data_IF_511615267101
#
_entry.id   IF_511615267101
#
_cell.length_a   1.000
_cell.length_b   1.000
_cell.length_c   1.000
_cell.angle_alpha   90.00
_cell.angle_beta   90.00
_cell.angle_gamma   90.00
#
_symmetry.space_group_name_H-M   'P 1'
#
loop_
_entity.id
_entity.type
_entity.pdbx_description
1 polymer ?
#
# COMPACT_ATOMS: atom_id res chain seq x y z
N UNK A 1 23.13 -0.66 -7.40
CA UNK A 1 22.42 0.19 -7.68
C UNK A 1 21.05 -0.04 -7.15
N UNK A 2 20.39 1.39 -6.55
CA UNK A 2 18.90 0.95 -6.48
C UNK A 2 18.45 1.36 -7.77
N UNK A 3 17.25 0.91 -7.60
CA UNK A 3 16.12 1.06 -8.90
C UNK A 3 15.28 1.80 -8.97
N UNK A 4 14.88 2.67 -9.56
CA UNK A 4 13.92 3.87 -10.06
C UNK A 4 12.38 3.36 -9.84
N UNK A 5 11.92 3.55 -8.46
CA UNK A 5 10.74 2.76 -8.10
C UNK A 5 9.57 4.40 -7.73
N UNK A 6 8.71 4.26 -8.79
CA UNK A 6 7.58 5.91 -9.12
C UNK A 6 6.41 4.92 -8.38
N UNK A 7 6.04 5.66 -7.27
CA UNK A 7 4.25 5.65 -7.41
C UNK A 7 3.33 7.56 -7.06
N UNK A 8 2.22 6.50 -7.54
CA UNK A 8 1.10 7.43 -7.52
C UNK A 8 -0.25 7.58 -6.41
N UNK A 9 -0.35 8.61 -5.99
CA UNK A 9 -1.74 8.79 -5.19
C UNK A 9 -1.61 9.59 -3.93
N UNK A 10 -2.44 10.10 -3.44
CA UNK A 10 -2.70 10.72 -2.06
C UNK A 10 -2.11 10.75 -0.51
N UNK A 11 -1.20 11.46 -0.36
CA UNK A 11 -0.63 11.99 1.43
C UNK A 11 -1.57 12.61 1.96
N UNK A 12 -1.81 12.59 3.24
CA UNK A 12 -2.87 13.15 3.93
C UNK A 12 -2.23 13.58 5.06
N UNK A 13 -3.03 14.43 5.98
CA UNK A 13 -2.49 14.60 7.09
C UNK A 13 -3.53 13.75 7.79
N UNK A 14 -2.54 12.85 8.75
CA UNK A 14 -3.23 12.27 10.18
C UNK A 14 -3.24 12.97 11.33
N UNK A 15 -4.22 12.74 11.91
CA UNK A 15 -4.81 13.14 13.33
C UNK A 15 -4.80 12.59 14.16
N UNK A 16 -4.18 12.01 15.25
CA UNK A 16 -4.24 10.84 16.00
C UNK A 16 -4.56 11.47 17.39
N UNK A 17 -5.39 11.26 18.35
CA UNK A 17 -5.22 11.38 19.66
C UNK A 17 -4.02 10.53 20.09
N UNK A 18 -3.25 11.01 21.49
CA UNK A 18 -2.17 10.11 21.97
C UNK A 18 -2.12 9.22 22.74
N UNK A 19 -1.65 8.02 22.61
CA UNK A 19 -1.94 6.88 23.01
C UNK A 19 -3.19 6.04 22.85
N UNK A 20 -4.23 5.99 23.66
CA UNK A 20 -5.28 5.20 23.44
C UNK A 20 -6.89 5.99 23.21
N UNK A 21 -6.02 7.38 23.67
CA UNK A 21 -7.60 8.48 24.09
C UNK A 21 -8.48 8.25 23.11
N UNK A 22 -9.97 8.51 23.53
CA UNK A 22 -10.65 9.10 22.01
C UNK A 22 -10.54 10.52 21.30
N UNK A 23 -11.24 10.56 20.76
CA UNK A 23 -11.60 11.98 19.90
C UNK A 23 -11.99 13.31 20.78
N UNK A 24 -13.50 12.59 21.54
CA UNK A 24 -14.19 13.26 23.22
C UNK A 24 -13.15 13.96 24.26
N UNK A 25 -12.18 13.39 24.16
CA UNK A 25 -11.38 12.77 25.46
C UNK A 25 -10.07 13.58 25.45
N UNK A 26 -9.80 14.08 23.51
CA UNK A 26 -8.55 14.92 23.90
C UNK A 26 -8.35 15.81 24.23
N UNK A 27 -6.87 16.80 23.94
CA UNK A 27 -6.91 18.09 23.53
C UNK A 27 -5.79 18.08 23.34
N UNK A 28 -5.52 17.32 22.35
CA UNK A 28 -4.16 17.41 21.26
C UNK A 28 -3.83 16.17 20.55
N UNK A 29 -3.45 16.23 19.22
CA UNK A 29 -3.46 15.20 18.08
C UNK A 29 -2.06 15.24 17.63
N UNK A 30 -1.39 14.13 18.13
CA UNK A 30 -0.25 13.60 17.16
C UNK A 30 -0.33 13.90 15.37
N UNK A 31 0.69 14.59 14.88
CA UNK A 31 0.73 14.97 13.42
C UNK A 31 1.78 13.88 12.76
N UNK A 32 1.01 13.37 11.42
CA UNK A 32 1.54 12.18 10.69
C UNK A 32 0.89 12.71 9.37
N UNK A 33 2.15 12.61 8.04
CA UNK A 33 1.96 12.40 6.90
C UNK A 33 2.09 11.28 6.52
N UNK A 34 0.98 10.58 5.61
CA UNK A 34 0.74 9.16 5.34
C UNK A 34 -0.14 8.84 4.22
N UNK A 35 -0.13 7.66 3.43
CA UNK A 35 -1.06 7.88 2.56
C UNK A 35 -0.69 6.73 2.09
N UNK A 36 -1.29 5.37 1.14
CA UNK A 36 -1.07 4.11 0.90
C UNK A 36 0.14 4.05 -0.31
N UNK A 37 -0.32 4.90 -1.32
CA UNK A 37 1.31 5.06 -2.28
C UNK A 37 2.74 5.71 -2.26
N UNK A 38 2.34 6.63 -1.06
CA UNK A 38 3.16 7.22 -0.28
C UNK A 38 3.88 6.63 0.52
N UNK A 39 3.21 5.86 1.41
CA UNK A 39 3.76 4.74 2.63
C UNK A 39 4.78 3.76 1.47
N UNK A 40 4.18 3.29 0.61
CA UNK A 40 5.06 2.32 0.06
C UNK A 40 6.40 2.86 -0.97
N UNK A 41 6.36 4.18 -1.15
CA UNK A 41 7.40 5.13 -2.08
C UNK A 41 8.60 5.26 -0.48
N UNK A 42 7.74 5.53 0.79
CA UNK A 42 9.13 5.25 1.73
C UNK A 42 9.76 4.07 2.10
N UNK A 43 9.11 2.70 1.94
CA UNK A 43 9.77 1.63 2.36
C UNK A 43 10.31 1.36 1.18
N UNK A 44 9.96 1.54 0.04
CA UNK A 44 11.51 1.35 -1.15
C UNK A 44 12.50 2.72 -0.79
N UNK A 45 12.19 3.49 -0.29
CA UNK A 45 13.44 4.68 -0.49
C UNK A 45 14.38 4.10 0.67
N UNK A 46 13.22 3.34 1.75
CA UNK A 46 14.48 2.66 3.14
C UNK A 46 15.14 2.16 2.73
N UNK A 47 14.62 0.93 2.00
CA UNK A 47 15.09 -0.38 0.86
C UNK A 47 16.80 0.03 0.17
N UNK A 48 16.52 1.47 -0.19
CA UNK A 48 17.77 1.70 -0.58
C UNK A 48 17.11 2.26 -2.35
N UNK A 49 16.26 1.66 -2.70
CA UNK A 49 15.71 2.40 -3.68
C UNK A 49 16.03 3.54 -4.48
N UNK A 50 15.41 4.21 -5.67
CA UNK A 50 15.06 5.48 -5.42
C UNK A 50 13.56 5.99 -6.10
N UNK A 51 13.27 5.68 -4.67
CA UNK A 51 12.01 6.32 -4.54
C UNK A 51 11.28 7.23 -5.07
N UNK A 52 10.12 7.71 -5.79
CA UNK A 52 9.48 8.60 -6.32
C UNK A 52 8.14 9.08 -5.91
N UNK A 53 7.76 9.93 -5.59
CA UNK A 53 5.94 9.81 -5.41
C UNK A 53 5.45 11.18 -6.33
N UNK A 54 4.65 10.77 -7.16
CA UNK A 54 3.52 11.35 -7.68
C UNK A 54 2.15 11.81 -7.19
N UNK A 55 2.44 12.96 -7.00
CA UNK A 55 1.48 13.59 -6.56
C UNK A 55 0.69 15.18 -6.45
N UNK A 56 -0.44 15.46 -6.15
CA UNK A 56 -0.72 17.45 -6.04
C UNK A 56 -0.24 17.25 -4.65
N UNK A 57 0.39 18.88 -4.34
CA UNK A 57 0.18 19.64 -2.88
C UNK A 57 -0.13 21.19 -3.04
N UNK A 58 -0.84 21.67 -2.03
CA UNK A 58 -0.47 23.12 -2.01
C UNK A 58 0.26 23.75 -1.70
N UNK A 59 0.28 25.12 -2.22
CA UNK A 59 1.44 25.76 -2.07
C UNK A 59 2.38 26.36 -0.71
N UNK A 60 1.28 26.20 0.28
CA UNK A 60 0.89 26.94 1.92
C UNK A 60 1.75 25.65 2.69
N UNK A 61 2.42 26.03 3.77
CA UNK A 61 3.03 25.28 4.52
C UNK A 61 2.33 24.00 5.33
N UNK A 62 1.00 23.70 4.98
CA UNK A 62 0.29 22.61 5.40
C UNK A 62 1.19 21.00 4.46
N UNK A 63 0.79 21.76 3.15
CA UNK A 63 1.44 21.20 2.11
C UNK A 63 2.63 21.19 1.93
N UNK A 64 4.10 21.88 2.07
CA UNK A 64 5.18 21.68 2.58
C UNK A 64 5.67 20.79 3.28
N UNK A 65 4.62 20.85 4.35
CA UNK A 65 5.15 20.00 5.53
C UNK A 65 4.95 18.83 4.88
N UNK A 66 4.13 18.03 4.06
CA UNK A 66 3.63 16.95 3.64
C UNK A 66 4.69 16.37 2.85
N UNK A 67 5.38 17.31 1.86
CA UNK A 67 7.00 17.44 1.23
C UNK A 67 7.76 17.25 2.23
N UNK A 68 8.08 17.54 2.99
CA UNK A 68 9.07 17.77 3.96
C UNK A 68 9.21 16.02 4.55
N UNK A 69 7.92 15.69 4.95
CA UNK A 69 8.31 14.38 5.63
C UNK A 69 7.95 13.32 4.50
N UNK A 70 8.29 13.42 3.26
CA UNK A 70 8.61 12.73 2.21
C UNK A 70 10.11 12.70 2.27
N UNK A 71 10.48 13.81 2.18
CA UNK A 71 12.05 13.95 2.31
C UNK A 71 13.21 13.70 3.35
N UNK A 72 12.58 13.45 4.04
CA UNK A 72 13.00 13.23 5.48
C UNK A 72 13.37 11.64 5.64
N UNK A 73 12.12 11.12 4.64
CA UNK A 73 12.79 9.59 4.74
C UNK A 73 13.46 8.97 2.97
N UNK A 74 14.11 10.08 2.49
CA UNK A 74 14.66 9.65 1.27
C UNK A 74 13.67 9.64 -0.08
N UNK A 75 12.33 10.09 0.20
CA UNK A 75 11.85 9.94 -1.15
C UNK A 75 12.37 11.25 -2.02
N UNK A 76 12.52 10.67 -3.04
CA UNK A 76 12.50 11.82 -4.10
C UNK A 76 11.36 12.41 -4.05
N UNK A 77 11.13 14.16 -4.63
CA UNK A 77 9.55 14.92 -4.56
C UNK A 77 9.80 15.81 -5.88
N UNK A 78 10.54 15.20 -6.97
CA UNK A 78 10.99 15.84 -8.04
C UNK A 78 9.40 16.01 -9.33
N UNK A 79 8.31 15.27 -8.52
CA UNK A 79 7.36 15.24 -9.52
C UNK A 79 6.35 15.60 -8.77
N UNK A 80 6.34 15.90 -7.50
CA UNK A 80 4.51 16.87 -6.88
C UNK A 80 4.47 17.92 -7.22
N UNK A 81 3.42 18.06 -7.85
CA UNK A 81 3.06 18.77 -8.18
C UNK A 81 2.24 19.92 -7.63
N UNK A 82 2.61 21.27 -7.22
CA UNK A 82 2.25 22.28 -6.33
C UNK A 82 1.28 23.16 -6.64
N UNK A 83 0.01 23.29 -6.00
CA UNK A 83 -1.14 23.61 -6.18
C UNK A 83 -2.70 23.44 -5.58
N UNK A 84 -3.66 24.08 -6.09
CA UNK A 84 -4.54 23.55 -5.03
C UNK A 84 -4.66 24.31 -3.83
N UNK A 85 -6.28 24.05 -3.13
CA UNK A 85 -6.60 24.87 -1.89
C UNK A 85 -5.95 24.08 -0.58
N UNK A 86 -6.19 22.63 -0.42
CA UNK A 86 -6.10 21.87 0.89
C UNK A 86 -5.60 20.25 0.33
N UNK A 87 -4.67 20.05 1.49
CA UNK A 87 -4.21 18.41 2.19
C UNK A 87 -5.27 17.76 2.64
N UNK A 88 -6.04 16.52 1.87
CA UNK A 88 -6.85 15.22 3.00
C UNK A 88 -6.44 15.49 3.98
N UNK A 89 -7.03 15.32 5.18
CA UNK A 89 -6.93 15.28 6.52
C UNK A 89 -7.83 13.85 6.91
N UNK A 90 -7.22 12.99 7.68
CA UNK A 90 -7.95 11.97 8.15
C UNK A 90 -8.13 11.77 9.68
N UNK A 91 -8.83 11.82 10.90
CA UNK A 91 -8.27 11.59 12.46
C UNK A 91 -8.47 9.86 12.38
N UNK A 92 -7.89 9.47 13.42
CA UNK A 92 -7.53 8.35 13.74
C UNK A 92 -7.66 8.27 15.12
N UNK A 93 -8.94 7.29 15.72
CA UNK A 93 -8.66 6.90 17.18
C UNK A 93 -7.87 5.62 16.99
N UNK A 94 -6.94 5.14 17.99
CA UNK A 94 -6.33 4.09 17.59
C UNK A 94 -7.30 3.32 18.68
N UNK A 95 -7.38 1.91 18.20
CA UNK A 95 -8.04 0.75 19.02
C UNK A 95 -7.27 -0.14 20.02
N UNK A 96 -7.66 -0.62 21.03
CA UNK A 96 -7.25 -1.39 22.12
C UNK A 96 -8.03 -2.96 22.52
N UNK A 97 -7.67 -3.31 22.05
CA UNK A 97 -8.23 -5.04 22.55
C UNK A 97 -9.79 -5.05 21.83
N UNK A 98 -10.79 -5.15 22.13
CA UNK A 98 -12.36 -5.13 21.65
C UNK A 98 -12.63 -4.17 20.88
N UNK A 99 -12.12 -2.98 21.35
CA UNK A 99 -12.28 -1.23 20.76
C UNK A 99 -11.60 -1.38 19.31
N UNK A 100 -12.49 -1.09 17.98
CA UNK A 100 -11.51 -1.19 17.05
C UNK A 100 -10.82 0.19 16.57
N UNK A 101 -10.18 0.57 16.59
CA UNK A 101 -9.93 1.56 15.48
C UNK A 101 -10.54 2.33 14.23
N UNK A 102 -10.87 3.81 14.62
CA UNK A 102 -11.86 4.35 14.10
C UNK A 102 -11.57 5.99 12.91
N UNK A 103 -11.56 5.70 11.68
CA UNK A 103 -11.32 6.45 11.27
C UNK A 103 -12.50 7.72 10.63
N UNK A 104 -12.12 9.04 10.57
CA UNK A 104 -13.07 9.95 10.04
C UNK A 104 -12.30 10.42 8.97
N UNK A 105 -12.70 10.54 8.19
CA UNK A 105 -11.61 11.51 6.65
C UNK A 105 -12.49 12.67 5.96
N UNK A 106 -11.39 13.91 6.02
CA UNK A 106 -11.78 14.94 5.63
C UNK A 106 -10.65 15.21 4.19
N UNK A 107 -10.84 14.19 3.07
CA UNK A 107 -9.96 13.79 2.06
C UNK A 107 -10.73 14.97 1.12
N UNK A 108 -12.08 15.14 1.04
CA UNK A 108 -12.61 15.20 -0.51
C UNK A 108 -12.02 16.86 -0.48
N UNK A 109 -12.02 17.50 -2.10
CA UNK A 109 -11.34 18.42 -2.53
C UNK A 109 -10.05 18.61 -2.28
N UNK A 110 -8.97 17.79 -2.23
CA UNK A 110 -7.75 17.75 -1.61
C UNK A 110 -7.05 18.23 -3.03
N UNK A 111 -6.04 18.88 -2.90
CA UNK A 111 -5.18 19.03 -4.16
C UNK A 111 -4.95 17.86 -5.29
N UNK A 112 -4.91 17.01 -4.71
CA UNK A 112 -4.65 15.23 -5.59
C UNK A 112 -5.99 15.15 -5.69
N UNK A 113 -6.71 15.31 -5.50
CA UNK A 113 -8.25 14.80 -5.81
C UNK A 113 -8.55 15.87 -7.12
N UNK A 114 -8.32 17.13 -7.19
CA UNK A 114 -8.86 18.03 -8.30
C UNK A 114 -7.76 18.28 -9.14
N UNK A 115 -6.43 17.69 -9.00
CA UNK A 115 -5.31 17.46 -9.97
C UNK A 115 -5.78 17.32 -11.58
N UNK A 116 -5.49 17.71 -12.92
CA UNK A 116 -5.55 17.34 -14.05
C UNK A 116 -4.08 16.76 -14.46
N UNK A 117 -4.53 16.07 -15.85
CA UNK A 117 -2.95 15.90 -16.75
C UNK A 117 -2.42 17.17 -17.13
N UNK A 118 -2.83 17.79 -17.52
CA UNK A 118 -1.48 18.94 -17.45
C UNK A 118 -0.71 19.45 -16.62
N UNK A 119 -0.61 18.94 -15.23
CA UNK A 119 -0.10 19.06 -13.92
C UNK A 119 1.08 18.15 -13.89
N UNK A 120 1.00 16.81 -14.35
CA UNK A 120 1.80 15.93 -14.77
C UNK A 120 2.38 15.53 -16.47
N UNK A 121 4.05 15.18 -16.60
CA UNK A 121 4.75 14.34 -17.56
C UNK A 121 5.11 13.49 -17.46
N UNK A 122 3.75 12.74 -17.67
CA UNK A 122 4.16 11.32 -17.20
C UNK A 122 4.87 10.47 -18.01
N UNK A 123 5.39 10.91 -19.30
CA UNK A 123 6.29 10.44 -20.02
C UNK A 123 7.72 10.56 -19.36
N UNK A 124 8.14 11.11 -19.14
CA UNK A 124 9.04 12.54 -18.35
C UNK A 124 9.45 11.24 -16.97
N UNK A 125 8.63 11.38 -16.31
CA UNK A 125 8.42 10.60 -15.20
C UNK A 125 9.04 9.27 -15.56
N UNK A 126 8.14 8.47 -16.11
CA UNK A 126 8.41 7.10 -16.48
C UNK A 126 9.97 6.77 -16.74
N UNK A 127 10.34 7.70 -17.56
CA UNK A 127 11.43 7.41 -18.64
C UNK A 127 12.53 6.98 -17.40
N UNK A 128 13.26 5.76 -17.79
CA UNK A 128 14.00 4.93 -16.65
C UNK A 128 13.85 4.14 -15.46
N UNK A 129 11.98 4.24 -15.16
CA UNK A 129 11.60 3.97 -14.06
C UNK A 129 11.65 2.31 -14.05
N UNK A 130 12.29 1.26 -13.05
CA UNK A 130 12.15 0.03 -13.08
C UNK A 130 10.47 -0.30 -12.84
N UNK A 131 9.98 0.79 -12.05
CA UNK A 131 8.74 -0.04 -11.11
C UNK A 131 8.01 0.73 -11.04
N UNK A 132 6.43 0.74 -11.08
CA UNK A 132 5.27 2.08 -11.18
C UNK A 132 4.40 1.25 -10.05
N UNK A 133 3.88 1.83 -9.35
CA UNK A 133 3.04 1.63 -8.37
C UNK A 133 1.61 2.13 -8.06
N UNK A 134 0.70 1.52 -7.87
CA UNK A 134 -0.39 3.21 -7.51
C UNK A 134 -1.74 1.97 -6.65
N UNK A 135 -2.64 2.26 -6.05
CA UNK A 135 -3.70 1.66 -5.26
C UNK A 135 -5.06 1.77 -6.03
N UNK A 136 -5.97 0.75 -5.43
CA UNK A 136 -7.36 1.12 -5.80
C UNK A 136 -7.99 2.74 -5.06
N UNK A 137 -7.38 3.17 -3.62
CA UNK A 137 -7.57 4.08 -3.66
C UNK A 137 -7.87 5.51 -4.57
N UNK A 138 -6.84 5.15 -5.08
CA UNK A 138 -6.23 6.99 -6.21
C UNK A 138 -7.43 7.08 -7.33
N UNK A 139 -8.08 5.81 -8.17
CA UNK A 139 -9.00 6.44 -8.87
C UNK A 139 -10.08 6.44 -8.11
N UNK A 140 -10.30 6.60 -6.76
CA UNK A 140 -11.83 6.21 -6.02
C UNK A 140 -11.45 7.60 -5.60
N UNK A 141 -11.02 8.47 -5.30
CA UNK A 141 -10.62 9.87 -5.00
C UNK A 141 -11.76 10.40 -5.90
N UNK A 142 -11.14 10.59 -7.34
CA UNK A 142 -12.18 11.36 -7.93
C UNK A 142 -12.26 10.76 -9.25
N UNK A 143 -13.16 10.98 -10.36
CA UNK A 143 -12.79 10.73 -12.00
C UNK A 143 -11.87 11.59 -12.18
N UNK A 144 -11.17 12.54 -12.08
CA UNK A 144 -10.08 13.09 -12.28
C UNK A 144 -9.11 12.42 -11.54
N UNK A 145 -8.51 11.63 -11.06
CA UNK A 145 -7.38 10.75 -10.42
C UNK A 145 -8.00 9.51 -10.93
N UNK A 146 -8.91 9.30 -11.68
CA UNK A 146 -9.12 7.92 -12.04
C UNK A 146 -8.66 8.46 -13.50
N UNK A 147 -8.62 9.15 -14.25
CA UNK A 147 -8.26 9.64 -15.65
C UNK A 147 -6.43 9.61 -15.06
N UNK A 148 -6.05 10.37 -14.24
CA UNK A 148 -4.39 10.11 -13.61
C UNK A 148 -4.02 9.25 -13.87
N UNK A 149 -4.64 8.10 -12.95
CA UNK A 149 -4.09 6.92 -12.55
C UNK A 149 -3.90 6.07 -14.45
N UNK A 150 -5.19 6.07 -15.18
CA UNK A 150 -4.71 5.48 -16.77
C UNK A 150 -4.02 6.07 -17.10
N UNK A 151 -3.89 7.77 -17.40
CA UNK A 151 -2.63 8.05 -17.79
C UNK A 151 -1.27 7.49 -17.37
N UNK A 152 -1.22 7.25 -16.28
CA UNK A 152 0.25 7.59 -15.67
C UNK A 152 0.65 5.71 -16.20
N UNK A 153 -0.56 4.51 -16.10
CA UNK A 153 -0.67 3.21 -16.70
C UNK A 153 -0.04 3.24 -18.10
N UNK A 154 -0.85 4.24 -18.49
CA UNK A 154 -0.26 4.24 -20.18
C UNK A 154 1.01 4.68 -20.17
N UNK A 155 1.59 5.32 -19.90
CA UNK A 155 3.22 6.41 -19.98
C UNK A 155 4.08 5.08 -18.93
N UNK A 156 3.43 4.37 -18.06
CA UNK A 156 4.33 2.81 -17.60
C UNK A 156 4.57 2.31 -18.78
N UNK A 157 3.74 1.42 -19.37
CA UNK A 157 3.52 0.66 -20.56
C UNK A 157 4.35 1.05 -21.89
N UNK A 158 4.24 2.37 -22.19
CA UNK A 158 5.02 2.69 -22.98
C UNK A 158 6.41 2.78 -22.74
N UNK A 159 6.75 2.75 -21.74
CA UNK A 159 8.07 2.72 -21.25
C UNK A 159 8.98 1.36 -20.79
N UNK A 160 7.62 0.50 -20.78
CA UNK A 160 8.30 -0.62 -20.46
C UNK A 160 8.57 -1.10 -18.57
N UNK A 161 7.87 -0.29 -18.26
CA UNK A 161 7.83 -0.25 -17.20
C UNK A 161 7.23 -1.13 -16.08
N UNK A 162 7.22 -2.20 -14.96
CA UNK A 162 6.61 -3.31 -14.15
C UNK A 162 5.74 -2.01 -13.51
N UNK A 163 4.29 -2.42 -13.73
CA UNK A 163 3.17 -1.40 -12.85
C UNK A 163 2.50 -2.65 -11.75
N UNK A 164 2.62 -1.95 -10.83
CA UNK A 164 1.73 -2.94 -9.42
C UNK A 164 0.58 -2.50 -9.20
N UNK A 165 -0.42 -2.89 -8.66
CA UNK A 165 -1.53 -2.42 -8.17
C UNK A 165 -1.69 -3.31 -6.77
N UNK A 166 -1.99 -2.44 -5.80
CA UNK A 166 -2.57 -2.87 -4.23
C UNK A 166 -4.17 -2.30 -4.71
N UNK A 167 -5.29 -3.68 -4.70
CA UNK A 167 -6.75 -3.51 -5.25
C UNK A 167 -7.32 -2.67 -4.02
N UNK A 168 -7.00 -2.87 -2.95
CA UNK A 168 -7.09 -1.58 -1.71
C UNK A 168 -8.82 -1.35 -1.52
N UNK A 169 -9.56 -2.03 -1.60
CA UNK A 169 -10.68 -1.41 -1.64
C UNK A 169 -11.28 -0.65 -0.88
N UNK A 170 -12.44 0.52 -1.08
CA UNK A 170 -12.51 1.61 0.39
C UNK A 170 -13.81 1.64 -0.03
N UNK A 171 -15.31 0.92 0.59
CA UNK A 171 -16.25 0.98 0.58
C UNK A 171 -16.95 2.94 0.91
N UNK A 172 -16.12 3.29 1.76
CA UNK A 172 -16.72 4.79 1.60
C UNK A 172 -16.08 5.89 0.46
N UNK A 173 -15.34 4.83 -0.03
CA UNK A 173 -14.89 5.71 -1.57
C UNK A 173 -15.96 5.63 -2.87
N UNK A 174 -16.06 4.63 -2.75
CA UNK A 174 -17.17 3.91 -4.27
C UNK A 174 -17.50 2.78 -3.88
N UNK A 175 -18.87 2.33 -4.95
CA UNK A 175 -19.64 1.28 -5.13
C UNK A 175 -18.87 0.13 -5.95
N UNK A 176 -19.27 -1.22 -5.30
CA UNK A 176 -18.01 -2.34 -6.13
C UNK A 176 -18.71 -2.50 -7.88
N UNK A 177 -19.98 -1.71 -8.30
CA UNK A 177 -19.81 -1.58 -9.48
C UNK A 177 -19.34 -0.21 -10.53
N UNK A 178 -19.28 0.81 -9.29
CA UNK A 178 -18.24 1.38 -9.83
C UNK A 178 -16.63 1.40 -9.64
N UNK A 179 -16.15 0.79 -8.86
CA UNK A 179 -14.83 0.11 -8.62
C UNK A 179 -13.96 -1.05 -9.87
N UNK A 180 -15.49 -2.22 -10.23
CA UNK A 180 -14.84 -2.76 -11.05
C UNK A 180 -15.43 -2.28 -12.61
N UNK A 181 -16.13 -1.18 -13.06
CA UNK A 181 -15.74 -0.26 -13.74
C UNK A 181 -14.83 0.12 -14.19
N UNK A 182 -13.92 1.05 -13.36
CA UNK A 182 -12.51 1.93 -13.30
C UNK A 182 -11.78 0.75 -13.38
N UNK A 183 -11.13 -0.17 -12.23
CA UNK A 183 -10.62 -0.85 -11.97
C UNK A 183 -10.18 -1.97 -12.94
N UNK A 184 -10.75 -2.88 -13.62
CA UNK A 184 -10.99 -4.03 -14.44
C UNK A 184 -10.16 -3.63 -16.01
N UNK A 185 -10.61 -2.16 -16.45
CA UNK A 185 -9.86 -2.09 -17.71
C UNK A 185 -8.65 -1.29 -17.30
N UNK A 186 -8.12 -0.76 -16.45
CA UNK A 186 -6.48 -0.73 -15.75
C UNK A 186 -6.34 -1.91 -15.86
N UNK A 187 -6.10 -3.39 -15.96
CA UNK A 187 -5.48 -4.03 -15.31
C UNK A 187 -5.08 -4.81 -16.39
N UNK A 188 -4.96 -4.39 -17.64
CA UNK A 188 -4.10 -4.77 -19.14
C UNK A 188 -2.79 -3.97 -18.83
N UNK A 189 -2.96 -3.24 -18.26
CA UNK A 189 -1.33 -2.34 -17.81
C UNK A 189 -0.81 -2.73 -16.72
N UNK A 190 -1.42 -3.97 -15.67
CA UNK A 190 -0.66 -4.45 -14.47
C UNK A 190 0.17 -5.81 -14.88
N UNK A 191 1.02 -5.73 -14.35
CA UNK A 191 1.87 -7.06 -13.76
C UNK A 191 2.22 -7.67 -12.75
N UNK A 192 1.80 -6.71 -11.36
CA UNK A 192 1.71 -7.28 -10.05
C UNK A 192 0.35 -6.89 -9.69
N UNK A 193 -0.42 -7.62 -9.22
CA UNK A 193 -1.87 -7.74 -8.20
C UNK A 193 -1.32 -8.02 -7.15
N UNK A 194 -1.54 -7.08 -6.28
CA UNK A 194 -1.61 -7.64 -4.68
C UNK A 194 -3.57 -6.98 -4.05
N UNK A 195 -3.58 -7.75 -2.99
CA UNK A 195 -4.69 -7.68 -2.52
C UNK A 195 -5.52 -8.47 -1.82
N UNK A 196 -6.33 -8.43 -1.04
CA UNK A 196 -7.19 -9.63 -0.46
C UNK A 196 -8.20 -10.33 -1.16
N UNK A 197 -9.06 -11.52 -0.62
CA UNK A 197 -9.84 -11.77 -1.40
C UNK A 197 -11.15 -11.19 -1.74
N UNK A 198 -11.44 -10.35 -0.44
CA UNK A 198 -12.61 -9.36 -0.60
C UNK A 198 -12.29 -8.27 -1.91
N UNK A 199 -10.97 -7.76 -1.88
CA UNK A 199 -10.85 -6.48 -2.56
C UNK A 199 -10.60 -7.54 -4.29
N UNK A 200 -10.11 -8.63 -4.89
CA UNK A 200 -10.56 -9.34 -5.91
C UNK A 200 -11.96 -9.79 -6.17
N UNK A 201 -13.11 -9.89 -5.12
CA UNK A 201 -14.35 -10.08 -5.42
C UNK A 201 -14.53 -8.26 -6.01
N UNK A 202 -14.06 -7.25 -4.98
CA UNK A 202 -15.24 -6.02 -5.16
C UNK A 202 -14.97 -5.16 -6.08
N UNK A 203 -13.17 -5.44 -6.67
CA UNK A 203 -12.55 -4.50 -7.76
C UNK A 203 -12.80 -5.31 -8.50
N UNK A 204 -12.79 -6.80 -8.83
CA UNK A 204 -12.61 -7.42 -10.05
C UNK A 204 -13.28 -8.65 -10.58
N UNK A 205 -14.05 -8.88 -9.89
CA UNK A 205 -15.46 -9.82 -9.78
C UNK A 205 -15.01 -11.21 -9.41
N UNK A 206 -14.28 -11.67 -9.01
CA UNK A 206 -13.33 -13.07 -8.59
C UNK A 206 -14.55 -13.35 -7.21
N UNK A 207 -15.10 -14.36 -7.19
CA UNK A 207 -15.17 -14.83 -6.18
C UNK A 207 -14.71 -16.83 -6.01
N UNK A 208 -14.38 -16.67 -4.82
CA UNK A 208 -14.14 -18.36 -3.99
C UNK A 208 -15.33 -19.04 -4.66
N UNK A 209 -14.91 -19.89 -5.13
CA UNK A 209 -15.83 -21.20 -5.37
C UNK A 209 -16.75 -21.77 -3.75
N UNK A 210 -15.33 -21.19 -2.78
CA UNK A 210 -16.33 -21.97 -1.29
C UNK A 210 -16.16 -20.93 -0.20
N UNK A 211 -17.11 -21.11 0.37
CA UNK A 211 -17.68 -19.91 1.27
C UNK A 211 -16.46 -19.77 2.71
N UNK A 212 -16.15 -18.87 2.32
CA UNK A 212 -14.65 -18.54 3.57
C UNK A 212 -15.36 -18.25 4.89
N UNK A 213 -16.78 -17.96 5.06
CA UNK A 213 -17.32 -17.71 6.12
C UNK A 213 -16.58 -18.70 8.16
N UNK A 214 -15.85 -19.40 7.17
CA UNK A 214 -15.45 -20.63 8.26
C UNK A 214 -14.15 -20.79 8.70
N UNK A 215 -13.09 -18.98 8.76
CA UNK A 215 -11.90 -19.31 9.16
C UNK A 215 -10.65 -20.38 9.44
N UNK A 216 -11.15 -21.81 8.14
CA UNK A 216 -10.34 -21.96 7.28
C UNK A 216 -9.64 -21.85 6.08
N UNK A 217 -9.38 -20.59 5.82
CA UNK A 217 -8.52 -20.39 4.53
C UNK A 217 -8.03 -22.14 3.37
N UNK A 218 -8.84 -22.81 2.66
CA UNK A 218 -7.87 -23.37 1.96
C UNK A 218 -6.59 -23.13 1.56
N UNK A 219 -5.49 -23.35 1.23
CA UNK A 219 -4.58 -22.67 0.16
C UNK A 219 -5.03 -22.92 -1.15
N UNK A 220 -5.86 -24.23 -1.48
CA UNK A 220 -5.91 -24.39 -2.79
C UNK A 220 -7.61 -24.01 -3.70
N UNK A 221 -8.44 -23.18 -2.79
CA UNK A 221 -9.45 -22.33 -3.20
C UNK A 221 -8.88 -21.17 -3.60
N UNK A 222 -7.66 -20.46 -2.68
CA UNK A 222 -7.32 -19.26 -3.23
C UNK A 222 -6.10 -19.53 -4.79
N UNK A 223 -5.29 -20.38 -4.48
CA UNK A 223 -4.59 -20.60 -6.14
C UNK A 223 -5.98 -20.70 -7.20
N UNK A 224 -6.94 -21.41 -7.40
CA UNK A 224 -7.92 -20.94 -7.99
C UNK A 224 -8.00 -19.82 -8.69
N UNK A 225 -8.38 -19.28 -7.49
CA UNK A 225 -8.60 -17.49 -7.75
C UNK A 225 -7.90 -16.89 -8.11
N UNK A 226 -6.35 -16.99 -7.62
CA UNK A 226 -5.26 -17.07 -8.88
C UNK A 226 -5.22 -16.82 -9.67
N UNK A 227 -5.12 -17.90 -10.56
CA UNK A 227 -5.22 -19.21 -11.31
C UNK A 227 -6.27 -18.07 -12.43
N UNK A 228 -7.43 -17.58 -12.02
CA UNK A 228 -8.58 -17.13 -12.78
C UNK A 228 -8.06 -15.80 -13.08
N UNK A 229 -7.60 -14.84 -12.23
CA UNK A 229 -7.01 -13.59 -12.29
C UNK A 229 -6.33 -13.28 -13.33
N UNK A 230 -4.69 -13.83 -12.86
CA UNK A 230 -4.10 -14.33 -14.15
C UNK A 230 -4.17 -14.96 -15.54
N UNK A 231 -5.37 -15.95 -15.89
CA UNK A 231 -5.81 -16.26 -17.32
C UNK A 231 -6.82 -15.08 -17.79
N UNK A 232 -6.95 -14.25 -16.82
CA UNK A 232 -8.63 -13.24 -17.32
C UNK A 232 -7.40 -11.97 -17.61
N UNK A 233 -6.44 -11.43 -16.92
CA UNK A 233 -6.07 -9.89 -17.24
C UNK A 233 -4.05 -10.34 -17.32
N UNK A 234 -3.65 -11.76 -17.20
CA UNK A 234 -2.23 -11.71 -17.63
C UNK A 234 -1.48 -11.24 -16.76
N UNK A 235 -1.29 -11.28 -15.85
CA UNK A 235 -0.31 -11.10 -14.45
C UNK A 235 0.58 -11.64 -14.57
N UNK A 236 1.80 -11.48 -14.05
CA UNK A 236 2.91 -12.00 -13.77
C UNK A 236 3.06 -12.35 -12.28
N UNK A 237 2.52 -11.94 -11.41
CA UNK A 237 2.29 -12.15 -10.15
C UNK A 237 0.48 -12.29 -9.41
N UNK A 238 0.08 -12.58 -8.71
CA UNK A 238 -1.04 -12.62 -7.87
C UNK A 238 -0.78 -13.06 -6.58
N UNK A 239 -0.70 -11.86 -5.48
CA UNK A 239 -0.26 -12.55 -4.00
C UNK A 239 -1.63 -11.45 -3.05
N UNK A 240 -1.98 -12.20 -2.65
CA UNK A 240 -2.86 -12.01 -1.09
C UNK A 240 -2.32 -12.14 0.14
N UNK A 241 -2.72 -11.02 0.98
CA UNK A 241 -2.25 -10.93 2.42
C UNK A 241 -3.51 -11.24 3.11
N UNK A 242 -3.01 -12.19 4.35
CA UNK A 242 -3.96 -13.06 4.88
C UNK A 242 -3.63 -12.65 6.78
N UNK A 243 -4.87 -11.60 6.94
CA UNK A 243 -5.16 -11.40 8.08
C UNK A 243 -5.77 -12.16 8.81
N UNK A 244 -5.40 -12.58 9.94
CA UNK A 244 -6.43 -13.27 11.08
C UNK A 244 -6.64 -12.24 12.22
N UNK A 245 -7.41 -11.71 12.46
CA UNK A 245 -7.90 -10.41 13.55
C UNK A 245 -8.52 -10.65 14.76
N UNK A 246 -7.90 -10.96 15.58
CA UNK A 246 -8.36 -11.90 17.66
C UNK A 246 -8.91 -10.34 18.00
N UNK A 247 -8.49 -9.21 17.88
CA UNK A 247 -8.56 -8.45 18.43
C UNK A 247 -7.85 -7.13 17.64
N UNK A 248 -8.26 -5.62 17.80
CA UNK A 248 -7.40 -4.47 18.18
C UNK A 248 -6.07 -4.53 18.39
N UNK A 249 -5.50 -5.38 19.15
CA UNK A 249 -4.00 -5.75 19.52
C UNK A 249 -3.40 -6.57 19.34
N UNK A 250 -3.70 -7.52 18.36
CA UNK A 250 -3.35 -9.01 18.22
C UNK A 250 -4.49 -9.81 17.36
N UNK A 251 -3.17 -9.62 16.24
CA UNK A 251 -3.03 -10.47 14.57
C UNK A 251 -2.49 -11.69 14.16
N UNK A 252 -2.96 -12.24 13.77
CA UNK A 252 -2.14 -13.02 12.87
C UNK A 252 -2.02 -12.43 11.27
N UNK A 253 -0.47 -13.04 10.67
CA UNK A 253 -0.09 -12.04 9.95
C UNK A 253 0.50 -13.69 8.71
N UNK A 254 -0.03 -13.30 7.29
CA UNK A 254 0.71 -14.32 6.48
C UNK A 254 0.55 -13.71 5.21
N UNK A 255 1.23 -14.16 4.14
CA UNK A 255 0.55 -13.98 2.47
C UNK A 255 0.88 -15.32 1.46
N UNK A 256 0.33 -14.77 0.48
CA UNK A 256 0.57 -15.96 -0.51
C UNK A 256 0.66 -15.05 -2.12
N UNK A 257 1.59 -16.09 -2.71
CA UNK A 257 2.16 -15.32 -4.19
C UNK A 257 1.95 -16.77 -5.22
N UNK A 258 2.03 -16.08 -6.09
CA UNK A 258 1.53 -17.63 -7.07
C UNK A 258 2.27 -16.55 -8.26
N UNK A 259 2.94 -16.98 -9.31
CA UNK A 259 3.54 -16.49 -10.48
C UNK A 259 3.01 -17.62 -11.48
N UNK A 260 1.53 -18.05 -11.91
CA UNK A 260 1.83 -19.10 -12.92
C UNK A 260 2.25 -20.30 -13.03
N UNK A 261 3.17 -20.36 -12.24
CA UNK A 261 3.70 -22.46 -11.92
C UNK A 261 3.79 -22.30 -10.84
N UNK A 262 4.71 -21.75 -9.37
CA UNK A 262 4.68 -22.03 -8.11
C UNK A 262 3.92 -21.41 -7.46
N UNK A 263 2.91 -22.17 -6.69
CA UNK A 263 1.85 -20.81 -5.42
C UNK A 263 2.84 -21.76 -3.68
N UNK A 264 3.39 -20.08 -3.61
CA UNK A 264 4.18 -20.15 -2.17
C UNK A 264 3.26 -19.38 -1.17
N UNK A 265 3.56 -19.92 0.20
CA UNK A 265 2.47 -19.51 1.28
C UNK A 265 3.55 -19.10 2.36
N UNK A 266 3.53 -17.98 2.84
CA UNK A 266 4.63 -17.46 3.78
C UNK A 266 4.80 -17.91 5.03
N UNK A 267 5.49 -17.69 6.48
CA UNK A 267 5.72 -17.97 7.69
C UNK A 267 4.61 -17.13 8.08
N UNK A 268 3.95 -17.36 9.17
CA UNK A 268 3.08 -16.92 9.77
C UNK A 268 3.48 -16.05 10.95
N UNK A 269 3.27 -14.55 11.09
CA UNK A 269 3.32 -13.90 12.45
C UNK A 269 2.41 -13.89 13.48
N UNK A 270 2.30 -13.91 14.41
CA UNK A 270 1.52 -13.50 15.57
C UNK A 270 2.25 -12.19 16.11
N UNK A 271 1.81 -11.17 15.71
CA UNK A 271 1.77 -10.05 16.35
C UNK A 271 0.88 -9.62 17.28
N UNK A 272 1.60 -9.76 18.61
CA UNK A 272 0.98 -8.88 19.97
C UNK A 272 2.08 -8.39 20.84
N UNK A 273 2.12 -7.26 20.80
CA UNK A 273 0.97 -6.54 21.32
C UNK A 273 1.22 -5.49 19.16
N UNK A 274 0.14 -5.35 18.86
CA UNK A 274 0.13 -4.31 18.01
C UNK A 274 0.16 -3.42 18.50
N UNK A 275 1.54 -2.19 17.97
CA UNK A 275 1.38 -0.86 18.13
C UNK A 275 0.82 0.53 17.32
N UNK A 276 0.97 0.09 16.04
CA UNK A 276 0.10 1.02 15.16
C UNK A 276 -0.26 -0.19 13.96
N UNK A 277 -1.08 -0.50 13.43
CA UNK A 277 -0.86 -1.31 12.04
C UNK A 277 -1.62 -0.61 10.86
N UNK A 278 -1.64 1.12 11.15
CA UNK A 278 -1.76 1.59 9.68
C UNK A 278 -0.26 1.64 9.10
N UNK A 279 -0.21 1.34 7.45
CA UNK A 279 0.88 1.51 7.23
C UNK A 279 1.37 -0.34 6.78
N UNK A 280 0.90 -0.85 7.86
CA UNK A 280 1.00 -2.56 7.37
C UNK A 280 1.02 -3.01 6.04
N UNK A 281 -0.47 -3.06 5.25
CA UNK A 281 -0.46 -3.01 4.00
C UNK A 281 0.46 -2.48 2.61
N UNK A 282 0.69 -1.18 3.07
CA UNK A 282 1.63 -0.33 2.05
C UNK A 282 2.95 -0.95 2.45
N UNK A 283 3.51 -1.13 3.81
CA UNK A 283 4.58 -2.07 3.82
C UNK A 283 5.03 -3.43 3.51
N UNK A 284 3.94 -3.85 3.51
CA UNK A 284 4.09 -5.54 2.39
C UNK A 284 3.64 -5.60 1.33
N UNK A 285 3.23 -4.47 0.59
CA UNK A 285 3.52 -3.69 -0.65
C UNK A 285 4.94 -3.10 -1.29
N UNK A 286 5.94 -2.12 -0.42
CA UNK A 286 7.24 -1.80 -0.51
C UNK A 286 7.84 -3.18 -0.59
N UNK A 287 7.74 -4.07 0.54
CA UNK A 287 8.17 -4.99 0.41
C UNK A 287 8.19 -6.31 -0.26
N UNK A 288 7.12 -6.42 -0.76
CA UNK A 288 6.67 -6.86 -2.63
C UNK A 288 7.88 -6.58 -3.33
N UNK A 289 7.78 -5.09 -3.68
CA UNK A 289 8.64 -4.32 -5.08
C UNK A 289 10.04 -5.12 -4.28
N UNK A 290 10.35 -4.61 -3.18
CA UNK A 290 11.85 -4.74 -2.98
C UNK A 290 12.23 -6.08 -3.23
N UNK A 291 11.19 -7.10 -2.59
CA UNK A 291 11.43 -8.73 -2.89
C UNK A 291 11.79 -9.57 -4.09
N UNK A 292 10.53 -8.65 -4.95
CA UNK A 292 10.71 -8.68 -6.78
C UNK A 292 12.36 -8.61 -7.35
N UNK A 293 12.38 -7.08 -6.97
CA UNK A 293 13.40 -6.35 -7.71
C UNK A 293 14.54 -6.76 -6.87
N UNK A 294 15.06 -7.76 -5.87
CA UNK A 294 16.45 -8.28 -5.54
C UNK A 294 16.42 -9.70 -4.98
N UNK A 295 15.43 -10.21 -4.73
CA UNK A 295 15.65 -11.97 -3.95
C UNK A 295 15.26 -12.43 -5.43
N UNK A 296 15.87 -13.90 -5.08
CA UNK A 296 15.92 -14.91 -6.18
C UNK A 296 15.19 -15.91 -6.73
N UNK A 297 13.58 -15.68 -5.55
CA UNK A 297 13.03 -16.42 -5.63
C UNK A 297 11.47 -15.56 -5.48
N UNK A 298 10.27 -16.33 -5.53
CA UNK A 298 9.23 -15.44 -5.34
C UNK A 298 9.08 -15.93 -3.36
N UNK A 299 9.33 -16.56 -3.56
CA UNK A 299 9.08 -16.88 -1.84
C UNK A 299 10.15 -16.27 -0.95
N UNK A 300 11.37 -16.19 -1.17
CA UNK A 300 12.09 -14.77 -0.29
C UNK A 300 11.79 -13.93 -0.86
N UNK A 301 10.46 -13.37 -1.86
CA UNK A 301 10.59 -11.80 -1.74
C UNK A 301 9.05 -11.97 -0.94
N UNK A 302 8.00 -12.95 -0.92
CA UNK A 302 7.03 -13.17 -0.07
C UNK A 302 7.64 -12.97 1.28
N UNK A 303 8.84 -13.82 2.02
CA UNK A 303 9.38 -13.72 3.10
C UNK A 303 9.50 -12.49 3.34
N UNK A 304 10.57 -11.75 2.59
CA UNK A 304 11.39 -10.43 2.88
C UNK A 304 9.56 -9.63 3.29
N UNK A 305 8.73 -9.22 2.29
CA UNK A 305 7.48 -8.82 2.40
C UNK A 305 6.52 -8.87 3.74
N UNK A 306 6.83 -10.07 4.17
CA UNK A 306 5.54 -10.60 5.39
C UNK A 306 6.35 -9.87 6.44
N UNK A 307 7.85 -10.03 6.67
CA UNK A 307 8.46 -9.67 7.99
C UNK A 307 8.73 -8.76 8.18
N UNK A 308 8.46 -7.52 6.93
CA UNK A 308 8.97 -6.35 6.71
C UNK A 308 7.71 -5.18 7.08
N UNK A 309 6.21 -6.11 6.83
CA UNK A 309 4.77 -5.72 7.44
C UNK A 309 4.30 -5.95 8.90
N UNK A 310 5.29 -7.30 9.14
CA UNK A 310 5.07 -7.52 10.67
C UNK A 310 5.98 -6.47 11.12
N UNK A 311 7.05 -6.09 11.40
CA UNK A 311 7.89 -5.03 12.07
C UNK A 311 6.90 -4.03 11.83
N UNK A 312 6.14 -3.61 10.46
CA UNK A 312 5.82 -1.93 10.43
C UNK A 312 4.48 -2.21 11.86
N UNK A 313 3.55 -3.15 12.02
CA UNK A 313 2.85 -3.00 13.22
C UNK A 313 3.34 -2.77 14.62
N UNK A 314 4.96 -2.83 14.38
CA UNK A 314 5.45 -2.32 16.43
C UNK A 314 5.95 -0.55 16.07
N UNK A 315 5.69 0.03 15.13
CA UNK A 315 6.35 0.95 15.32
C UNK A 315 4.69 2.33 14.65
N UNK A 316 4.49 3.27 15.43
CA UNK A 316 4.30 4.41 15.75
C UNK A 316 3.81 4.83 13.94
N UNK A 317 2.86 5.56 13.58
CA UNK A 317 2.40 6.73 11.98
C UNK A 317 2.53 5.06 10.85
N UNK A 318 2.42 6.07 10.09
CA UNK A 318 1.86 4.98 8.71
C UNK A 318 3.16 4.71 7.51
N UNK A 319 4.49 5.61 8.22
CA UNK A 319 5.74 4.81 7.39
C UNK A 319 5.98 3.45 7.86
N UNK A 320 7.16 2.74 6.88
CA UNK A 320 7.54 1.89 7.26
C UNK A 320 9.11 2.69 7.70
N UNK A 321 9.61 2.22 8.62
CA UNK A 321 10.82 2.33 9.04
C UNK A 321 12.04 1.76 9.52
N UNK A 322 11.39 0.18 9.10
CA UNK A 322 12.18 -1.25 9.34
C UNK A 322 13.07 -1.13 8.27
N UNK A 323 14.53 -1.42 8.47
CA UNK A 323 15.39 -1.68 7.87
C UNK A 323 15.82 -3.16 7.21
N UNK A 324 16.47 -2.94 5.68
CA UNK A 324 16.87 -4.25 4.58
C UNK A 324 17.85 -5.25 5.93
N UNK A 325 18.13 -5.06 7.11
CA UNK A 325 19.13 -5.49 7.87
C UNK A 325 18.12 -6.48 8.36
N UNK A 326 17.07 -5.28 9.24
CA UNK A 326 15.88 -5.71 10.53
C UNK A 326 14.91 -7.09 9.73
N UNK A 327 14.49 -6.46 8.94
CA UNK A 327 13.97 -7.80 7.85
C UNK A 327 14.63 -9.24 7.48
N UNK A 328 15.68 -8.66 6.97
CA UNK A 328 16.65 -10.38 7.13
C UNK A 328 16.46 -10.71 8.42
N UNK A 329 16.70 -10.55 9.60
CA UNK A 329 17.12 -10.91 11.00
C UNK A 329 15.82 -11.70 10.97
N UNK A 330 14.57 -10.98 11.21
CA UNK A 330 13.60 -11.37 11.19
C UNK A 330 12.93 -12.74 10.81
N UNK A 331 13.58 -12.36 8.79
CA UNK A 331 12.98 -13.82 8.21
C UNK A 331 14.46 -14.27 8.22
N UNK A 332 15.59 -14.55 8.93
CA UNK A 332 16.57 -15.45 9.69
C UNK A 332 16.07 -16.34 10.88
N UNK A 333 14.99 -15.89 11.36
CA UNK A 333 14.42 -16.50 12.60
C UNK A 333 14.59 -15.58 14.09
N UNK A 334 15.56 -14.31 14.03
CA UNK A 334 15.56 -13.36 15.33
C UNK A 334 14.54 -12.53 15.29
N UNK A 335 13.50 -13.59 15.91
CA UNK A 335 12.02 -12.82 16.75
C UNK A 335 12.22 -12.79 18.21
N UNK A 336 13.38 -12.65 18.80
CA UNK A 336 13.81 -12.35 19.65
C UNK A 336 13.64 -11.41 20.76
N UNK A 337 13.54 -10.09 20.04
CA UNK A 337 13.77 -8.98 20.84
C UNK A 337 14.63 -8.91 21.89
N UNK A 338 15.78 -9.23 21.08
CA UNK A 338 17.03 -8.80 22.44
C UNK A 338 17.58 -7.80 21.73
N UNK A 339 18.43 -6.89 23.03
CA UNK A 339 18.99 -6.20 22.74
C UNK A 339 20.36 -6.36 21.77
N UNK A 340 20.15 -5.87 20.51
CA UNK A 340 21.48 -5.81 19.53
C UNK A 340 22.34 -4.54 19.62
N UNK A 341 23.34 -4.94 19.74
CA UNK A 341 24.85 -4.24 20.02
C UNK A 341 25.80 -3.66 18.74
#
# INVERSE_FOLDING_TARGET
>A
MGKKVVTLGEIMLRLSPPGNTRFVQSDSFDVVYGGGEANVAVSCANYGHDAYFITKLPEHEIGQSAVNALRKYGVKTDYIARGGERVGIYYLETGAAMRPSKVIYDRAHSAIAEAVAADFDFDKIMEGADWFHWSGITPAISDKAAELTRLACEAAKRHGVTVSVDLNFRKKLWTKEKAQSIMKPLMKYVDVCIGNEEDAELCLGFKPDADVEGGHTDAEGYKGIFRQMMDEFGFSYVISTLRESFSASHNGWKAMIYNGEEFYVSRHYDIDPIIDRVGGGDSFSGGVIHGLLTKRTQGEALEFAVAASALKHTINGDFNLVSVAEVEALVGGDASGRVQR
#
